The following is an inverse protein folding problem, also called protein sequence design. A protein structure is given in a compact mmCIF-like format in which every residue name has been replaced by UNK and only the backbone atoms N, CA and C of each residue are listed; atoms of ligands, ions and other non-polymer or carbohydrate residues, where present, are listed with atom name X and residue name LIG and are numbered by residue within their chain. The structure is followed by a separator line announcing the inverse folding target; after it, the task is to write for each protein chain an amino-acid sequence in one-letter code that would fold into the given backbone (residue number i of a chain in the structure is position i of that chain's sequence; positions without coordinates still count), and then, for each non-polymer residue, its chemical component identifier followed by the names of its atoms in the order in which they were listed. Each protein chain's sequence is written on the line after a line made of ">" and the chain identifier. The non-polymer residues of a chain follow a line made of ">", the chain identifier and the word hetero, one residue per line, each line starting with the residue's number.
data_IF_773767640987
#
_entry.id   IF_773767640987
#
_cell.length_a   1.000
_cell.length_b   1.000
_cell.length_c   1.000
_cell.angle_alpha   90.00
_cell.angle_beta   90.00
_cell.angle_gamma   90.00
#
_symmetry.space_group_name_H-M   'P 1'
#
loop_
_entity.id
_entity.type
_entity.pdbx_description
1 polymer ?
#
# COMPACT_ATOMS: atom_id res chain seq x y z
N UNK A 1 -43.20 16.20 27.11
CA UNK A 1 -42.19 15.93 26.72
C UNK A 1 -41.39 14.94 25.93
N UNK A 2 -41.27 14.82 24.75
CA UNK A 2 -40.53 13.15 23.61
C UNK A 2 -39.38 13.45 24.44
N UNK A 3 -38.93 12.45 24.60
CA UNK A 3 -37.77 12.00 25.40
C UNK A 3 -36.82 11.69 23.79
N UNK A 4 -36.21 12.30 23.26
CA UNK A 4 -35.47 12.06 22.01
C UNK A 4 -34.77 11.38 22.37
N UNK A 5 -34.33 10.01 22.52
CA UNK A 5 -33.41 8.86 22.70
C UNK A 5 -32.28 9.36 21.15
N UNK A 6 -31.95 9.67 21.28
CA UNK A 6 -30.79 9.83 20.38
C UNK A 6 -29.86 8.44 20.20
N UNK A 7 -30.03 7.62 19.78
CA UNK A 7 -29.23 6.56 20.23
C UNK A 7 -27.68 7.11 19.46
N UNK A 8 -26.89 7.32 20.89
CA UNK A 8 -25.92 7.65 20.17
C UNK A 8 -24.51 7.02 19.70
N UNK A 9 -23.84 7.38 18.41
CA UNK A 9 -22.99 6.07 17.70
C UNK A 9 -22.08 5.53 18.70
N UNK A 10 -22.83 4.91 19.02
CA UNK A 10 -21.76 4.08 20.19
C UNK A 10 -20.47 3.60 20.29
N UNK A 11 -20.83 2.68 18.76
CA UNK A 11 -19.44 2.17 18.10
C UNK A 11 -18.55 3.50 18.10
N UNK A 12 -18.85 4.26 16.80
CA UNK A 12 -17.69 5.42 17.13
C UNK A 12 -17.30 6.11 17.99
N UNK A 13 -17.91 6.66 19.33
CA UNK A 13 -17.85 6.91 20.45
C UNK A 13 -16.77 6.31 21.08
N UNK A 14 -17.16 4.34 21.51
CA UNK A 14 -15.90 3.61 22.02
C UNK A 14 -14.64 3.52 21.64
N UNK A 15 -14.97 3.38 19.75
CA UNK A 15 -13.43 3.57 19.05
C UNK A 15 -12.60 4.70 18.97
N UNK A 16 -13.37 5.81 19.54
CA UNK A 16 -12.85 7.06 19.44
C UNK A 16 -11.87 7.11 21.01
N UNK A 17 -12.95 6.34 22.06
CA UNK A 17 -12.66 6.72 24.08
C UNK A 17 -11.21 5.69 23.62
N UNK A 18 -11.52 4.60 23.40
CA UNK A 18 -10.05 3.16 22.97
C UNK A 18 -9.18 3.59 22.69
N UNK A 19 -9.04 4.50 21.66
CA UNK A 19 -7.69 5.17 20.77
C UNK A 19 -7.53 6.29 21.56
N UNK A 20 -8.06 6.93 22.41
CA UNK A 20 -7.63 8.23 22.74
C UNK A 20 -7.39 9.22 21.20
N UNK A 21 -8.81 9.27 20.55
CA UNK A 21 -9.14 9.78 19.49
C UNK A 21 -8.12 9.82 17.90
N UNK A 22 -7.36 9.05 17.99
CA UNK A 22 -6.71 8.37 16.77
C UNK A 22 -7.46 7.33 15.70
N UNK A 23 -8.33 6.57 16.51
CA UNK A 23 -9.38 6.00 15.20
C UNK A 23 -10.69 6.41 15.29
N UNK A 24 -11.01 6.58 14.69
CA UNK A 24 -12.80 6.54 14.45
C UNK A 24 -13.35 5.70 13.44
N UNK A 25 -14.71 5.67 13.72
CA UNK A 25 -15.93 5.10 12.43
C UNK A 25 -16.43 5.80 11.88
N UNK A 26 -16.25 5.01 10.40
CA UNK A 26 -16.90 6.19 9.41
C UNK A 26 -18.05 5.18 8.65
N UNK A 27 -18.81 5.52 8.22
CA UNK A 27 -19.99 4.76 8.03
C UNK A 27 -19.85 4.97 6.44
N UNK A 28 -20.12 4.13 5.47
CA UNK A 28 -20.74 4.17 4.24
C UNK A 28 -21.85 4.70 3.99
N UNK A 29 -22.63 4.87 2.70
CA UNK A 29 -23.31 5.17 1.77
C UNK A 29 -24.50 4.50 2.62
N UNK A 30 -24.72 2.92 2.91
CA UNK A 30 -25.58 2.18 3.25
C UNK A 30 -25.44 2.10 4.99
N UNK A 31 -24.70 2.66 5.37
CA UNK A 31 -24.05 3.00 6.83
C UNK A 31 -23.60 1.49 7.35
N UNK A 32 -22.48 1.21 6.63
CA UNK A 32 -21.83 -0.19 7.50
C UNK A 32 -20.74 0.86 7.50
N UNK A 33 -20.32 0.26 8.77
CA UNK A 33 -18.90 0.84 9.45
C UNK A 33 -17.29 0.32 8.70
N UNK A 34 -16.69 1.33 9.38
CA UNK A 34 -15.44 0.71 8.61
C UNK A 34 -14.33 1.69 10.12
N UNK A 35 -13.56 0.87 10.32
CA UNK A 35 -12.77 1.35 11.39
C UNK A 35 -11.50 1.90 11.00
N UNK A 36 -11.41 3.29 11.09
CA UNK A 36 -10.26 4.31 10.13
C UNK A 36 -8.82 4.74 11.64
N UNK A 37 -7.74 4.53 11.01
CA UNK A 37 -7.11 5.38 11.73
C UNK A 37 -6.67 6.83 11.03
N UNK A 38 -6.47 7.85 11.93
CA UNK A 38 -6.50 9.42 11.09
C UNK A 38 -5.08 9.63 11.43
N UNK A 39 -4.31 9.68 10.54
CA UNK A 39 -3.04 10.19 10.08
C UNK A 39 -3.08 11.65 9.60
N UNK A 40 -2.52 12.52 10.40
CA UNK A 40 -2.41 13.98 10.27
C UNK A 40 -1.14 14.42 9.53
N UNK A 41 -1.71 15.30 8.69
CA UNK A 41 -0.42 16.21 7.57
C UNK A 41 1.02 16.34 8.36
N UNK A 42 1.91 15.90 7.73
CA UNK A 42 3.11 16.07 7.79
C UNK A 42 4.01 16.81 6.73
N UNK A 43 5.20 17.38 7.06
CA UNK A 43 5.87 17.87 5.89
C UNK A 43 7.15 17.11 5.44
N UNK A 44 7.43 16.86 4.64
CA UNK A 44 8.61 15.94 3.96
C UNK A 44 9.97 16.26 5.22
N UNK A 45 10.32 17.51 5.11
CA UNK A 45 11.15 17.36 5.90
C UNK A 45 11.25 17.01 7.53
N UNK A 46 10.11 17.05 8.00
CA UNK A 46 9.77 16.59 9.20
C UNK A 46 10.12 14.99 9.49
N UNK A 47 10.22 14.44 8.28
CA UNK A 47 10.84 13.17 8.19
C UNK A 47 11.87 13.19 7.85
N UNK A 48 12.82 13.50 6.91
CA UNK A 48 13.73 13.15 6.29
C UNK A 48 13.73 15.08 5.21
N UNK A 49 14.70 16.04 5.85
CA UNK A 49 15.02 16.71 4.66
C UNK A 49 15.74 16.67 3.75
N UNK A 50 16.17 15.29 3.31
CA UNK A 50 16.95 15.01 2.07
C UNK A 50 15.93 14.41 1.32
N UNK A 51 14.84 14.53 1.40
CA UNK A 51 13.53 13.70 0.56
C UNK A 51 12.74 14.92 -0.30
N UNK A 52 13.16 15.99 0.66
CA UNK A 52 12.67 17.55 -0.33
C UNK A 52 12.14 18.44 1.05
N UNK A 53 11.24 19.40 0.58
CA UNK A 53 10.46 20.16 1.68
C UNK A 53 8.68 20.36 1.31
N UNK A 54 8.34 20.79 2.24
CA UNK A 54 6.73 21.11 2.02
C UNK A 54 5.90 19.76 2.10
N UNK A 55 4.20 19.78 2.22
CA UNK A 55 3.30 18.92 2.18
C UNK A 55 3.49 17.56 1.58
N UNK A 56 3.35 16.24 2.58
CA UNK A 56 3.74 15.20 1.67
C UNK A 56 2.44 14.93 0.72
N UNK A 57 3.00 14.03 -0.24
CA UNK A 57 1.83 13.99 -1.74
C UNK A 57 0.29 13.43 -1.67
N UNK A 58 0.48 12.61 -0.29
CA UNK A 58 -0.75 11.88 0.18
C UNK A 58 -1.73 12.87 1.16
N UNK A 59 -1.20 14.22 1.53
CA UNK A 59 -2.30 14.82 2.09
C UNK A 59 -2.68 16.46 0.97
N UNK A 60 -2.44 16.04 -0.54
CA UNK A 60 -2.90 16.94 -1.51
C UNK A 60 -3.80 16.29 -2.28
N UNK A 61 -4.95 16.55 -2.76
CA UNK A 61 -5.78 16.08 -3.70
C UNK A 61 -6.02 17.32 -4.44
N UNK A 62 -6.02 16.81 -5.51
CA UNK A 62 -6.37 18.08 -6.59
C UNK A 62 -5.84 19.95 -6.43
N UNK A 63 -4.60 19.22 -5.78
CA UNK A 63 -4.23 20.62 -5.26
C UNK A 63 -4.63 21.60 -4.28
N UNK A 64 -5.37 20.45 -3.58
CA UNK A 64 -6.17 21.24 -2.27
C UNK A 64 -5.08 20.49 -1.63
N UNK A 65 -4.55 20.89 -0.28
CA UNK A 65 -4.05 20.35 1.14
C UNK A 65 -5.10 19.97 1.96
N UNK A 66 -5.02 18.38 2.34
CA UNK A 66 -5.65 18.10 3.35
C UNK A 66 -5.36 17.71 4.59
N UNK A 67 -5.73 18.43 5.89
CA UNK A 67 -5.74 18.40 7.42
C UNK A 67 -4.68 17.34 7.67
N UNK A 68 -5.40 15.61 7.28
CA UNK A 68 -5.60 14.45 7.01
C UNK A 68 -6.08 13.58 6.12
N UNK A 69 -5.96 12.13 6.46
CA UNK A 69 -6.11 11.29 5.60
C UNK A 69 -6.50 9.73 6.69
N UNK A 70 -7.50 9.15 6.27
CA UNK A 70 -8.45 8.26 6.93
C UNK A 70 -7.99 6.84 5.93
N UNK A 71 -7.41 5.94 6.82
CA UNK A 71 -6.91 4.78 6.54
C UNK A 71 -7.92 3.46 7.45
N UNK A 72 -7.87 2.85 6.49
CA UNK A 72 -8.16 1.11 7.27
C UNK A 72 -7.79 1.18 7.97
N UNK A 73 -8.32 0.55 9.29
CA UNK A 73 -7.05 0.38 10.50
C UNK A 73 -7.09 -1.42 10.19
N UNK A 74 -7.79 -2.17 9.42
CA UNK A 74 -7.51 -3.19 8.70
C UNK A 74 -7.83 -3.60 7.31
N UNK A 75 -7.25 -4.92 7.02
CA UNK A 75 -7.64 -5.38 5.22
C UNK A 75 -8.67 -5.52 5.37
N UNK A 76 -9.56 -5.16 3.80
CA UNK A 76 -10.59 -4.86 3.55
C UNK A 76 -11.67 -6.52 3.59
N UNK A 77 -12.96 -6.51 4.47
CA UNK A 77 -13.67 -7.94 4.34
C UNK A 77 -14.96 -7.10 3.13
N UNK A 78 -14.81 -7.90 2.90
CA UNK A 78 -16.16 -7.23 1.59
C UNK A 78 -17.43 -7.83 1.98
N UNK A 79 -18.25 -6.86 2.06
CA UNK A 79 -19.51 -7.13 2.98
C UNK A 79 -20.80 -6.26 1.75
N UNK A 80 -21.65 -7.21 1.21
CA UNK A 80 -22.35 -6.59 0.14
C UNK A 80 -22.09 -5.21 -0.98
N UNK A 81 -20.86 -5.84 -1.70
CA UNK A 81 -20.02 -5.30 -2.65
C UNK A 81 -19.65 -4.10 -1.92
N UNK A 82 -19.19 -3.86 -0.31
CA UNK A 82 -18.37 -2.30 0.10
C UNK A 82 -17.08 -3.15 1.00
N UNK A 83 -16.19 -2.57 0.66
CA UNK A 83 -15.27 -3.01 1.48
C UNK A 83 -14.65 -2.32 2.30
N UNK A 84 -15.62 -3.38 3.75
CA UNK A 84 -15.09 -2.74 5.33
C UNK A 84 -13.64 -2.84 5.59
N UNK A 85 -13.43 -2.20 6.58
CA UNK A 85 -12.36 -2.35 7.63
C UNK A 85 -12.58 -2.33 8.97
N UNK A 86 -12.76 -4.43 9.26
CA UNK A 86 -13.03 -4.50 10.80
C UNK A 86 -12.15 -5.70 11.21
N UNK A 87 -12.05 -5.58 12.33
CA UNK A 87 -11.00 -6.44 13.09
C UNK A 87 -11.65 -8.14 13.15
N UNK A 88 -10.92 -9.07 13.26
CA UNK A 88 -11.51 -10.08 13.40
C UNK A 88 -11.93 -10.89 12.02
N UNK A 89 -12.01 -10.67 10.83
CA UNK A 89 -12.05 -11.24 10.18
C UNK A 89 -11.69 -11.59 8.88
N UNK A 90 -11.86 -12.45 8.32
CA UNK A 90 -10.80 -13.17 6.76
C UNK A 90 -10.90 -11.79 6.01
N UNK A 91 -9.51 -11.40 5.39
CA UNK A 91 -9.53 -10.61 4.55
C UNK A 91 -10.17 -11.10 3.53
N UNK A 92 -10.68 -9.92 2.48
CA UNK A 92 -11.33 -10.13 1.27
C UNK A 92 -9.95 -10.59 0.12
N UNK A 93 -9.72 -11.90 -0.47
CA UNK A 93 -8.87 -12.14 -1.38
C UNK A 93 -9.30 -12.36 -2.81
N UNK A 94 -8.76 -13.01 -3.82
CA UNK A 94 -9.03 -13.40 -4.71
C UNK A 94 -9.27 -12.46 -6.00
N UNK A 95 -9.40 -11.26 -5.52
CA UNK A 95 -10.11 -10.15 -6.17
C UNK A 95 -8.81 -9.32 -7.00
N UNK A 96 -9.09 -8.64 -8.60
CA UNK A 96 -8.32 -7.92 -9.25
C UNK A 96 -8.35 -6.69 -8.73
N UNK A 97 -7.73 -5.19 -9.48
CA UNK A 97 -7.48 -4.42 -9.04
C UNK A 97 -8.79 -3.70 -8.97
N UNK A 98 -9.42 -3.46 -10.72
CA UNK A 98 -10.70 -2.81 -11.01
C UNK A 98 -11.52 -3.28 -10.14
N UNK A 99 -11.94 -4.48 -9.72
CA UNK A 99 -12.67 -5.04 -8.91
C UNK A 99 -12.73 -4.28 -7.47
N UNK A 100 -11.81 -4.62 -6.68
CA UNK A 100 -11.26 -4.44 -5.40
C UNK A 100 -11.42 -2.82 -5.19
N UNK A 101 -11.03 -2.08 -6.33
CA UNK A 101 -11.23 -0.45 -6.79
C UNK A 101 -12.81 -0.28 -6.33
N UNK A 102 -13.28 -1.20 -6.98
CA UNK A 102 -14.85 -0.35 -7.12
C UNK A 102 -15.23 -0.77 -5.84
N UNK A 103 -15.18 -1.94 -4.99
CA UNK A 103 -15.96 -2.10 -3.73
C UNK A 103 -15.40 -0.98 -2.95
N UNK A 104 -13.78 -0.22 -2.74
CA UNK A 104 -14.10 0.93 -2.21
C UNK A 104 -14.80 1.94 -2.35
N UNK A 105 -15.08 2.61 -3.44
CA UNK A 105 -15.62 3.44 -4.27
C UNK A 105 -17.30 3.62 -4.63
N UNK A 106 -17.82 2.12 -3.92
CA UNK A 106 -18.86 2.00 -4.06
C UNK A 106 -19.85 2.28 -2.56
N UNK A 107 -18.42 2.78 -1.63
CA UNK A 107 -18.90 3.43 -0.69
C UNK A 107 -19.43 4.98 -0.03
N UNK A 108 -19.07 5.25 -1.21
CA UNK A 108 -19.38 6.72 -1.85
C UNK A 108 -18.50 7.65 -1.96
N UNK A 109 -18.40 9.10 -2.22
CA UNK A 109 -17.36 9.99 -2.05
C UNK A 109 -16.72 10.12 -1.12
N UNK A 110 -15.84 10.82 -1.63
CA UNK A 110 -14.00 10.12 -0.56
C UNK A 110 -13.50 8.70 0.06
N UNK A 111 -14.49 7.81 -0.39
CA UNK A 111 -13.82 6.68 -0.50
C UNK A 111 -13.63 6.11 -1.43
N UNK A 112 -12.15 5.35 -1.01
CA UNK A 112 -11.01 4.93 -2.39
C UNK A 112 -10.32 3.41 -1.65
N UNK A 113 -9.53 3.21 -2.50
CA UNK A 113 -8.51 2.01 -2.31
C UNK A 113 -7.46 2.89 -1.97
N UNK A 114 -6.94 2.25 -1.13
CA UNK A 114 -5.53 2.93 -0.58
C UNK A 114 -4.65 3.47 -1.76
N UNK A 115 -3.91 4.62 -1.58
CA UNK A 115 -2.93 4.80 -2.83
C UNK A 115 -1.71 4.80 -2.16
N UNK A 116 -0.67 4.78 -3.27
CA UNK A 116 0.77 4.45 -3.30
C UNK A 116 0.92 5.97 -2.49
N UNK A 117 0.76 6.69 -2.61
CA UNK A 117 1.28 8.19 -1.69
C UNK A 117 0.54 8.18 -0.51
N UNK A 118 -0.64 7.17 0.18
CA UNK A 118 -0.66 7.28 1.53
C UNK A 118 0.43 5.98 1.75
N UNK A 119 0.20 5.28 1.46
CA UNK A 119 1.28 4.04 1.73
C UNK A 119 2.71 4.55 2.32
N UNK A 120 2.89 5.32 0.94
CA UNK A 120 3.94 5.79 1.45
C UNK A 120 4.30 7.11 2.73
N UNK A 121 3.38 7.32 2.89
CA UNK A 121 3.23 8.70 3.87
C UNK A 121 3.36 7.69 5.34
N UNK A 122 2.37 6.63 5.61
CA UNK A 122 2.65 5.44 6.61
C UNK A 122 3.87 4.66 6.80
N UNK A 123 5.04 4.41 5.13
CA UNK A 123 6.06 3.95 5.66
C UNK A 123 6.95 5.03 5.89
N UNK A 124 6.80 5.86 5.49
CA UNK A 124 8.09 7.01 6.00
C UNK A 124 7.65 7.39 7.52
N UNK A 125 7.01 7.75 7.59
CA UNK A 125 6.02 7.78 9.28
C UNK A 125 6.92 6.70 10.57
N UNK A 126 6.79 5.90 10.11
CA UNK A 126 6.95 4.23 10.52
C UNK A 126 8.55 4.26 10.55
N UNK A 127 9.07 4.74 9.33
CA UNK A 127 10.70 4.30 9.59
C UNK A 127 11.54 6.00 10.14
N UNK A 128 10.57 6.88 10.34
CA UNK A 128 11.41 7.82 11.37
C UNK A 128 11.14 7.52 12.12
N UNK A 129 10.01 7.19 12.93
CA UNK A 129 9.75 6.92 14.17
C UNK A 129 10.37 5.52 15.04
N UNK A 130 11.08 4.85 13.94
CA UNK A 130 12.28 3.57 14.26
C UNK A 130 11.83 2.57 14.48
N UNK A 131 10.37 2.63 14.02
CA UNK A 131 9.36 1.26 13.97
C UNK A 131 9.12 0.75 12.69
N UNK A 132 9.59 -0.39 12.15
CA UNK A 132 8.94 -0.98 11.11
C UNK A 132 7.78 -2.21 11.60
N UNK A 133 6.78 -1.88 11.29
CA UNK A 133 5.94 -3.30 11.50
C UNK A 133 6.30 -4.80 11.07
N UNK A 134 6.14 -5.46 12.33
CA UNK A 134 6.03 -6.98 11.77
C UNK A 134 4.66 -7.14 11.37
N UNK A 135 4.92 -8.77 10.84
CA UNK A 135 3.58 -9.26 10.35
C UNK A 135 3.29 -11.11 10.50
N UNK A 136 1.91 -11.33 10.07
CA UNK A 136 1.86 -12.46 9.30
C UNK A 136 2.50 -13.13 8.46
N UNK A 137 4.22 -13.22 8.24
CA UNK A 137 5.18 -13.46 7.21
C UNK A 137 5.56 -15.24 7.23
N UNK A 138 4.81 -15.97 7.70
CA UNK A 138 5.37 -16.91 7.84
C UNK A 138 4.17 -18.20 8.57
N UNK A 139 3.18 -18.39 7.67
CA UNK A 139 1.46 -19.38 7.89
C UNK A 139 1.07 -18.88 9.25
N UNK A 140 1.01 -17.91 9.59
CA UNK A 140 0.23 -17.08 10.69
C UNK A 140 0.94 -16.55 11.92
N UNK A 141 2.64 -16.62 11.72
CA UNK A 141 3.04 -16.23 12.64
C UNK A 141 4.39 -14.86 11.63
N UNK A 142 5.28 -14.29 12.46
CA UNK A 142 6.25 -13.48 12.55
C UNK A 142 7.52 -14.64 12.10
N UNK A 143 7.87 -14.60 10.96
CA UNK A 143 8.92 -15.61 10.41
C UNK A 143 10.62 -15.05 11.39
N UNK A 144 10.64 -14.37 11.77
CA UNK A 144 11.51 -14.21 12.99
C UNK A 144 11.30 -14.23 14.27
N UNK A 145 10.16 -13.23 14.44
CA UNK A 145 9.58 -13.71 16.03
C UNK A 145 8.54 -14.17 16.36
N UNK A 146 9.04 -15.76 16.46
CA UNK A 146 7.73 -17.06 15.65
C UNK A 146 6.60 -17.24 17.08
N UNK A 147 7.01 -16.61 17.75
CA UNK A 147 6.29 -15.96 18.69
C UNK A 147 5.09 -15.30 18.59
N UNK A 148 5.27 -14.75 17.96
CA UNK A 148 3.69 -13.44 17.56
C UNK A 148 3.32 -14.63 16.70
N UNK A 149 1.63 -14.46 16.69
CA UNK A 149 1.12 -14.75 16.02
C UNK A 149 -0.41 -14.54 15.86
N UNK A 150 -0.54 -14.58 14.89
CA UNK A 150 -2.15 -14.37 14.60
C UNK A 150 -3.32 -15.73 14.66
N UNK A 151 -4.81 -15.34 14.79
CA UNK A 151 -5.51 -16.00 14.20
C UNK A 151 -5.51 -16.85 13.08
N UNK A 152 -5.34 -17.80 12.76
CA UNK A 152 -5.43 -18.62 11.25
C UNK A 152 -6.90 -18.64 10.96
N UNK A 153 -7.26 -17.59 9.95
CA UNK A 153 -8.90 -18.08 9.26
C UNK A 153 -9.18 -19.97 9.16
N UNK A 154 -8.36 -20.31 9.22
CA UNK A 154 -8.46 -21.88 8.55
C UNK A 154 -8.21 -23.07 10.07
N UNK A 155 -8.18 -22.61 11.13
CA UNK A 155 -7.87 -22.64 12.19
C UNK A 155 -6.81 -23.53 13.06
N UNK A 156 -5.69 -23.95 11.41
CA UNK A 156 -4.47 -24.28 11.88
C UNK A 156 -3.92 -23.25 12.52
N UNK A 157 -2.85 -24.44 13.14
CA UNK A 157 -1.82 -23.85 14.07
C UNK A 157 -0.63 -22.89 13.37
N UNK A 158 -0.23 -21.73 13.84
CA UNK A 158 0.62 -20.84 13.70
C UNK A 158 2.43 -21.74 13.04
N UNK A 159 2.77 -21.12 11.70
CA UNK A 159 3.53 -22.14 11.33
C UNK A 159 3.49 -23.28 10.51
N UNK A 160 2.45 -23.95 10.66
CA UNK A 160 2.21 -25.33 9.59
C UNK A 160 1.94 -24.68 8.30
N UNK A 161 2.95 -24.88 7.50
CA UNK A 161 2.78 -24.48 5.61
C UNK A 161 1.38 -25.18 5.40
N UNK A 162 0.97 -26.13 5.59
CA UNK A 162 -0.26 -26.40 4.83
C UNK A 162 -1.81 -25.84 4.85
N UNK A 163 -2.65 -25.44 4.35
CA UNK A 163 -3.79 -24.36 4.46
C UNK A 163 -3.76 -23.64 3.87
N UNK A 164 -4.58 -22.62 4.34
CA UNK A 164 -4.70 -21.05 4.19
C UNK A 164 -4.47 -19.97 5.22
N UNK A 165 -2.97 -19.70 5.01
CA UNK A 165 -2.49 -19.39 6.53
C UNK A 165 -2.77 -17.94 6.44
N UNK A 166 -3.72 -17.40 6.21
CA UNK A 166 -4.35 -15.39 6.47
C UNK A 166 -4.60 -15.84 7.77
N UNK A 167 -4.52 -14.69 8.52
CA UNK A 167 -4.73 -14.31 9.93
C UNK A 167 -5.89 -13.34 9.99
N UNK A 168 -7.25 -13.77 10.44
CA UNK A 168 -8.11 -12.75 11.17
C UNK A 168 -7.70 -11.18 11.12
N UNK A 169 -8.48 -10.82 10.27
CA UNK A 169 -7.93 -9.04 10.11
C UNK A 169 -7.17 -8.51 11.97
N UNK A 170 -6.31 -7.48 12.27
CA UNK A 170 -5.90 -7.09 13.48
C UNK A 170 -5.55 -7.91 14.72
N UNK A 171 -5.58 -9.45 14.58
CA UNK A 171 -5.48 -10.31 15.53
C UNK A 171 -3.90 -10.71 15.81
N UNK A 172 -2.95 -10.22 15.15
CA UNK A 172 -1.72 -10.27 15.79
C UNK A 172 -1.68 -9.18 16.68
N UNK A 173 -0.11 -9.38 17.64
CA UNK A 173 -0.09 -8.33 18.76
C UNK A 173 0.46 -7.10 17.95
N UNK A 174 0.42 -5.78 18.84
CA UNK A 174 0.89 -4.71 18.98
C UNK A 174 1.88 -4.57 17.97
N UNK A 175 2.73 -4.83 17.89
CA UNK A 175 4.08 -5.25 16.97
C UNK A 175 3.80 -5.45 15.55
N UNK A 176 2.42 -5.57 15.24
CA UNK A 176 1.98 -6.04 13.61
C UNK A 176 1.08 -5.02 13.22
N UNK A 177 1.05 -3.69 13.92
CA UNK A 177 0.30 -2.73 13.98
C UNK A 177 1.48 -1.33 14.07
N UNK A 178 0.91 -0.43 12.47
CA UNK A 178 2.21 0.58 12.75
C UNK A 178 3.16 1.61 13.47
N UNK A 179 2.46 1.62 14.86
CA UNK A 179 2.40 2.48 15.73
C UNK A 179 3.17 1.71 16.54
N UNK A 180 3.81 0.21 16.61
CA UNK A 180 3.61 -0.74 17.90
C UNK A 180 2.10 -0.64 18.92
N UNK A 181 1.04 0.16 19.16
CA UNK A 181 0.25 0.27 19.37
C UNK A 181 -0.85 -0.60 19.03
N UNK A 182 -2.10 -0.68 19.44
CA UNK A 182 -3.18 -1.13 19.35
C UNK A 182 -3.99 -0.82 18.42
N UNK A 183 -4.07 0.43 18.29
CA UNK A 183 -4.79 1.90 17.96
C UNK A 183 -4.18 2.19 16.44
N UNK A 184 -2.49 1.80 16.27
CA UNK A 184 -2.32 1.82 15.13
C UNK A 184 -3.13 1.18 13.49
N UNK A 185 -2.75 0.98 12.50
CA UNK A 185 -2.92 0.77 11.40
C UNK A 185 -2.00 -0.75 11.28
N UNK A 186 -3.25 -2.31 11.40
CA UNK A 186 -2.83 -3.62 11.09
C UNK A 186 -2.40 -3.75 9.87
N UNK A 187 -1.28 -5.03 10.34
CA UNK A 187 -0.94 -6.04 8.86
C UNK A 187 -0.95 -5.32 7.68
N UNK A 188 0.31 -4.39 7.92
CA UNK A 188 1.07 -3.79 6.80
C UNK A 188 1.95 -4.50 6.38
N UNK A 189 2.63 -5.30 7.10
CA UNK A 189 3.50 -6.64 6.56
C UNK A 189 2.80 -7.43 6.93
N UNK A 190 2.87 -8.34 5.77
CA UNK A 190 2.43 -9.83 5.62
C UNK A 190 0.82 -10.00 5.53
N UNK A 191 0.39 -11.17 5.56
CA UNK A 191 -1.00 -11.51 5.87
C UNK A 191 -1.38 -11.75 4.13
N UNK A 192 -1.65 -10.82 3.58
CA UNK A 192 -2.12 -10.89 1.87
C UNK A 192 -1.23 -9.53 1.56
N UNK A 193 -0.72 -9.61 0.55
CA UNK A 193 -0.33 -8.32 -0.53
C UNK A 193 -1.43 -7.16 -1.07
N UNK A 194 -1.20 -6.06 -1.14
CA UNK A 194 -2.62 -5.06 -1.19
C UNK A 194 -2.14 -4.55 -2.11
N UNK A 195 -3.49 -4.27 -3.19
CA UNK A 195 -3.49 -3.28 -4.52
C UNK A 195 -3.31 -2.27 -3.85
N UNK A 196 -2.98 -1.39 -4.74
CA UNK A 196 -2.59 0.06 -4.55
C UNK A 196 -2.99 0.96 -5.67
N UNK A 197 -3.63 2.05 -5.50
CA UNK A 197 -4.36 3.44 -6.72
C UNK A 197 -2.38 3.92 -7.26
N UNK A 198 -2.84 4.89 -7.85
CA UNK A 198 -1.71 5.71 -8.16
C UNK A 198 -0.42 5.67 -8.70
N UNK A 199 0.04 4.08 -8.64
CA UNK A 199 1.34 3.85 -9.41
C UNK A 199 0.74 2.72 -10.54
N UNK A 200 2.06 2.91 -11.58
CA UNK A 200 1.74 1.58 -12.77
C UNK A 200 3.18 1.04 -13.00
N UNK A 201 3.12 0.28 -13.88
CA UNK A 201 4.14 0.48 -15.02
C UNK A 201 3.86 0.03 -16.53
N UNK A 202 4.29 0.50 -17.39
CA UNK A 202 3.86 0.40 -18.82
C UNK A 202 4.99 -0.12 -19.28
N UNK A 203 5.08 -1.24 -19.94
CA UNK A 203 6.72 -1.87 -20.38
C UNK A 203 7.89 -1.01 -19.69
N UNK A 204 7.77 -1.60 -18.39
CA UNK A 204 8.83 -1.01 -17.58
C UNK A 204 9.10 0.65 -17.11
N UNK A 205 8.35 1.23 -18.06
CA UNK A 205 7.89 3.08 -17.47
C UNK A 205 7.20 3.13 -16.23
N UNK A 206 7.74 4.14 -15.45
CA UNK A 206 7.60 4.15 -14.53
C UNK A 206 6.46 5.60 -14.83
N UNK A 207 4.83 5.38 -14.37
CA UNK A 207 3.50 6.27 -13.95
C UNK A 207 2.88 6.24 -12.98
N UNK A 208 2.59 7.66 -12.81
CA UNK A 208 1.95 7.78 -11.37
C UNK A 208 0.81 8.70 -11.59
N UNK A 209 0.12 8.99 -10.73
CA UNK A 209 -0.57 9.46 -10.93
C UNK A 209 -0.40 10.83 -10.20
N UNK A 210 -0.11 11.91 -10.12
CA UNK A 210 0.52 13.45 -9.33
C UNK A 210 -0.12 12.92 -8.19
N UNK A 211 0.29 13.52 -6.89
CA UNK A 211 -0.06 13.86 -5.46
C UNK A 211 -0.73 12.69 -5.07
N UNK A 212 -1.50 12.83 -4.31
CA UNK A 212 -2.70 11.86 -3.97
C UNK A 212 -4.01 12.03 -4.88
N UNK A 213 -3.78 12.80 -6.34
CA UNK A 213 -5.36 13.03 -6.81
C UNK A 213 -5.86 11.31 -7.53
N UNK A 214 -5.30 10.46 -7.23
CA UNK A 214 -5.09 8.87 -6.79
C UNK A 214 -6.85 8.89 -5.94
N UNK A 215 -6.62 9.46 -4.98
CA UNK A 215 -7.82 9.44 -3.90
C UNK A 215 -9.42 10.12 -4.17
N UNK A 216 -9.31 11.15 -5.50
CA UNK A 216 -10.27 11.85 -6.08
C UNK A 216 -11.63 10.96 -6.47
N UNK A 217 -12.52 10.90 -5.98
CA UNK A 217 -13.62 10.50 -5.84
C UNK A 217 -14.27 9.83 -7.46
N UNK A 218 -13.64 10.44 -8.56
CA UNK A 218 -13.81 10.14 -9.62
C UNK A 218 -12.53 10.22 -10.55
N UNK A 219 -11.46 9.79 -9.97
CA UNK A 219 -10.23 9.57 -10.74
C UNK A 219 -10.04 8.41 -11.54
N UNK A 220 -9.90 8.27 -12.67
CA UNK A 220 -9.75 7.48 -13.61
C UNK A 220 -8.57 6.51 -13.80
N UNK A 221 -8.25 5.65 -13.34
CA UNK A 221 -7.66 4.54 -13.26
C UNK A 221 -7.16 3.25 -14.15
N UNK A 222 -8.06 3.27 -15.35
CA UNK A 222 -7.98 2.78 -16.41
C UNK A 222 -6.49 2.93 -17.21
N UNK A 223 -6.26 2.11 -18.02
CA UNK A 223 -5.50 1.66 -19.05
C UNK A 223 -4.84 3.25 -19.71
N UNK A 224 -6.49 3.41 -20.66
CA UNK A 224 -6.41 4.42 -21.17
C UNK A 224 -6.47 6.20 -20.68
N UNK A 225 -6.42 6.05 -19.18
CA UNK A 225 -6.66 7.40 -18.18
C UNK A 225 -5.60 8.53 -18.30
N UNK A 226 -5.91 9.60 -19.18
CA UNK A 226 -4.88 10.83 -19.27
C UNK A 226 -4.23 11.16 -18.20
N UNK A 227 -4.59 10.69 -16.71
CA UNK A 227 -3.87 10.86 -15.40
C UNK A 227 -2.66 10.57 -14.94
N UNK A 228 -2.52 9.55 -16.06
CA UNK A 228 -1.07 8.89 -15.91
C UNK A 228 0.07 9.94 -16.49
N UNK A 229 1.34 10.03 -15.28
CA UNK A 229 2.36 10.77 -15.99
C UNK A 229 3.70 9.74 -15.86
N UNK A 230 4.79 9.95 -16.76
CA UNK A 230 5.99 9.23 -16.87
C UNK A 230 7.03 10.78 -15.90
N UNK A 231 7.74 9.61 -15.45
CA UNK A 231 8.96 10.79 -14.36
C UNK A 231 9.99 10.83 -14.76
N UNK A 232 10.72 12.40 -14.99
CA UNK A 232 11.95 11.97 -15.48
C UNK A 232 13.03 11.89 -14.90
N UNK A 233 14.34 12.34 -14.71
CA UNK A 233 15.34 11.89 -14.08
C UNK A 233 15.18 13.19 -13.00
N UNK A 234 14.98 14.14 -13.72
CA UNK A 234 14.74 15.88 -13.05
C UNK A 234 14.06 15.43 -12.30
N UNK A 235 13.19 15.05 -11.88
CA UNK A 235 11.53 14.81 -11.14
C UNK A 235 10.42 15.27 -11.67
N UNK A 236 10.55 15.62 -12.95
CA UNK A 236 9.35 16.52 -13.71
C UNK A 236 8.52 15.58 -14.05
N UNK A 237 7.74 15.85 -14.06
CA UNK A 237 6.18 14.83 -14.57
C UNK A 237 5.84 15.32 -15.89
N UNK A 238 5.69 14.16 -16.93
CA UNK A 238 5.52 13.94 -19.03
C UNK A 238 4.62 13.75 -18.69
N UNK A 239 4.54 13.37 -19.85
CA UNK A 239 3.51 12.37 -20.42
C UNK A 239 4.39 10.93 -20.53
N UNK A 240 3.30 10.00 -20.69
CA UNK A 240 3.80 8.40 -20.65
C UNK A 240 4.56 8.34 -22.30
N UNK A 241 5.16 7.77 -22.67
CA UNK A 241 6.64 7.07 -23.75
C UNK A 241 7.59 8.11 -24.06
N UNK A 242 7.67 9.81 -23.44
CA UNK A 242 8.51 10.51 -23.10
C UNK A 242 10.00 9.88 -23.18
N UNK A 243 10.33 10.43 -24.49
CA UNK A 243 12.34 9.74 -24.84
C UNK A 243 12.60 10.11 -23.09
N UNK A 244 13.41 9.48 -22.63
CA UNK A 244 14.15 9.68 -21.66
C UNK A 244 12.96 9.36 -20.33
N UNK A 245 12.16 9.49 -20.26
CA UNK A 245 11.27 8.98 -18.97
C UNK A 245 11.90 7.33 -18.23
N UNK A 246 12.32 7.59 -16.60
CA UNK A 246 12.45 6.71 -15.92
C UNK A 246 11.71 5.42 -16.11
N UNK A 247 12.50 4.14 -16.00
CA UNK A 247 11.69 3.20 -16.52
C UNK A 247 12.85 2.10 -15.47
N UNK A 248 11.97 0.81 -15.07
CA UNK A 248 12.34 -0.26 -14.10
C UNK A 248 13.53 -1.20 -15.62
N UNK A 249 14.44 -1.15 -15.44
CA UNK A 249 15.18 -2.46 -16.51
C UNK A 249 15.61 -3.30 -15.49
N UNK A 250 16.10 -4.64 -16.34
CA UNK A 250 16.76 -6.05 -15.17
C UNK A 250 17.87 -5.95 -15.75
N UNK A 251 18.71 -6.50 -14.91
CA UNK A 251 19.96 -6.09 -15.24
C UNK A 251 20.57 -7.54 -15.98
N UNK A 252 19.73 -8.92 -15.55
CA UNK A 252 19.64 -10.31 -16.12
C UNK A 252 19.04 -9.95 -17.99
N UNK A 253 19.54 -11.36 -18.56
CA UNK A 253 18.86 -11.26 -19.61
C UNK A 253 17.34 -11.49 -19.72
N UNK A 254 16.40 -11.09 -20.43
CA UNK A 254 15.04 -11.71 -21.21
C UNK A 254 14.67 -11.25 -19.44
N UNK A 255 14.70 -10.01 -18.97
CA UNK A 255 13.84 -9.29 -17.83
C UNK A 255 13.95 -9.60 -16.29
N UNK A 256 14.58 -10.90 -16.00
CA UNK A 256 15.65 -11.41 -15.39
C UNK A 256 16.79 -10.25 -14.35
N UNK A 257 16.90 -10.82 -13.24
CA UNK A 257 17.99 -10.29 -12.07
C UNK A 257 17.64 -9.29 -10.90
N UNK A 258 18.36 -8.31 -10.83
CA UNK A 258 18.12 -6.77 -9.94
C UNK A 258 17.19 -6.20 -11.10
N UNK A 259 15.89 -5.32 -10.32
CA UNK A 259 15.67 -4.34 -11.03
C UNK A 259 16.57 -3.30 -10.69
N UNK A 260 16.73 -2.61 -11.67
CA UNK A 260 17.72 -1.13 -12.15
C UNK A 260 17.30 -0.09 -12.61
N UNK A 261 17.29 1.11 -12.11
CA UNK A 261 16.50 2.09 -12.63
C UNK A 261 17.02 2.73 -13.76
N UNK A 262 16.39 2.90 -14.99
CA UNK A 262 17.16 3.59 -15.89
C UNK A 262 16.17 4.57 -16.90
N UNK A 263 17.09 4.80 -17.83
CA UNK A 263 16.07 6.00 -18.85
C UNK A 263 15.83 5.21 -20.28
N UNK A 264 15.96 3.66 -20.19
CA UNK A 264 15.59 2.52 -21.23
C UNK A 264 15.76 1.51 -20.68
N UNK A 265 14.86 0.03 -21.35
CA UNK A 265 14.50 -1.01 -20.92
C UNK A 265 15.73 -1.38 -22.10
N UNK A 266 16.81 -2.59 -22.03
CA UNK A 266 17.49 -2.81 -22.63
C UNK A 266 17.15 -4.25 -22.21
N UNK A 267 17.02 -5.22 -21.09
CA UNK A 267 16.68 -6.72 -21.03
C UNK A 267 15.37 -6.57 -20.50
N UNK A 268 13.81 -6.83 -21.38
CA UNK A 268 13.01 -6.91 -21.13
C UNK A 268 12.46 -8.38 -21.07
N UNK A 269 11.27 -8.20 -20.12
CA UNK A 269 10.89 -9.59 -19.92
C UNK A 269 10.31 -10.23 -20.75
N UNK A 270 10.12 -11.88 -20.99
CA UNK A 270 9.40 -12.18 -21.94
C UNK A 270 8.00 -13.32 -21.64
N UNK A 271 7.15 -12.47 -20.77
CA UNK A 271 6.24 -12.46 -20.11
C UNK A 271 6.28 -13.31 -19.24
N UNK A 272 7.04 -14.79 -19.19
CA UNK A 272 7.17 -14.98 -17.60
C UNK A 272 8.30 -15.05 -16.31
N UNK A 273 9.82 -14.21 -16.99
CA UNK A 273 10.50 -14.01 -16.30
C UNK A 273 10.35 -12.44 -15.35
N UNK A 274 10.57 -12.17 -14.64
CA UNK A 274 10.65 -11.20 -13.66
C UNK A 274 12.00 -10.73 -12.34
N UNK A 275 12.24 -9.97 -12.61
CA UNK A 275 13.40 -9.59 -12.02
C UNK A 275 12.90 -8.86 -10.12
N UNK A 276 14.02 -9.22 -9.01
CA UNK A 276 13.62 -8.40 -8.06
C UNK A 276 14.93 -8.92 -7.31
N UNK A 277 15.29 -7.63 -6.23
CA UNK A 277 16.19 -7.48 -5.20
C UNK A 277 15.22 -6.68 -3.70
N UNK A 278 15.83 -7.13 -2.75
CA UNK A 278 15.68 -6.33 -1.36
C UNK A 278 15.43 -4.70 -1.61
N UNK A 279 14.32 -4.46 -1.03
CA UNK A 279 14.07 -2.87 -1.33
C UNK A 279 15.61 -1.70 -1.04
N UNK A 280 16.17 -2.25 0.00
CA UNK A 280 17.53 -1.87 0.14
C UNK A 280 18.63 -1.76 -1.07
N UNK A 281 18.51 -2.77 -1.50
CA UNK A 281 19.53 -3.07 -2.60
C UNK A 281 19.32 -2.65 -3.98
N UNK A 282 17.83 -2.16 -4.40
CA UNK A 282 17.59 -1.72 -5.59
C UNK A 282 18.30 -0.06 -5.86
N UNK A 283 19.13 -0.29 -7.38
CA UNK A 283 19.84 0.31 -8.12
C UNK A 283 19.50 1.40 -8.76
N UNK A 284 20.34 2.26 -9.01
CA UNK A 284 20.17 3.19 -10.51
C UNK A 284 21.76 2.47 -11.54
N UNK A 285 20.94 2.58 -13.00
CA UNK A 285 22.25 2.53 -13.94
C UNK A 285 23.16 3.82 -13.82
N UNK A 286 24.33 3.62 -14.10
CA UNK A 286 25.41 4.48 -14.28
C UNK A 286 25.03 5.84 -15.01
N UNK A 287 25.14 7.19 -14.07
CA UNK A 287 24.59 8.23 -15.02
C UNK A 287 22.76 8.28 -15.11
N UNK A 288 22.08 7.85 -14.26
CA UNK A 288 21.32 8.07 -14.12
C UNK A 288 20.97 8.73 -13.04
N UNK A 289 20.29 9.56 -12.66
CA UNK A 289 19.68 10.51 -11.63
C UNK A 289 18.35 10.32 -11.00
N UNK A 290 18.30 9.70 -9.39
CA UNK A 290 17.46 9.53 -9.04
C UNK A 290 16.57 10.71 -8.46
N UNK A 291 15.51 11.33 -8.67
CA UNK A 291 14.82 12.22 -8.06
C UNK A 291 13.71 11.88 -6.60
N UNK A 292 14.04 12.65 -5.65
CA UNK A 292 14.11 12.38 -4.77
C UNK A 292 12.52 11.46 -4.49
N UNK A 293 11.61 12.19 -5.17
CA UNK A 293 10.03 11.78 -5.26
C UNK A 293 9.97 10.49 -5.66
N UNK A 294 10.75 9.45 -6.45
CA UNK A 294 11.10 8.01 -6.12
C UNK A 294 11.09 7.37 -5.01
N UNK A 295 12.28 7.80 -4.24
CA UNK A 295 12.16 8.06 -2.73
C UNK A 295 11.09 7.82 -1.82
N UNK A 296 10.78 9.23 -2.00
CA UNK A 296 9.13 9.79 -1.22
C UNK A 296 8.10 8.83 -1.53
N UNK A 297 7.99 8.07 -3.04
CA UNK A 297 6.95 7.49 -2.89
C UNK A 297 7.46 5.92 -2.79
N UNK A 298 8.18 5.91 -2.04
CA UNK A 298 8.28 4.02 -1.82
C UNK A 298 8.93 3.12 -3.27
N UNK A 299 9.63 4.08 -4.23
CA UNK A 299 9.93 3.27 -5.63
C UNK A 299 11.36 3.02 -5.48
N UNK A 300 12.01 3.41 -4.82
CA UNK A 300 13.78 3.68 -4.71
C UNK A 300 13.92 4.21 -2.75
N UNK A 301 15.25 2.86 -2.96
CA UNK A 301 15.43 2.93 -1.79
C UNK A 301 16.15 4.43 -0.97
N UNK A 302 15.60 5.01 0.05
CA UNK A 302 15.80 6.61 1.23
C UNK A 302 16.94 6.13 2.13
N UNK A 303 16.85 4.84 2.79
CA UNK A 303 17.69 4.10 3.50
C UNK A 303 18.06 2.50 3.21
N UNK A 304 19.44 2.18 3.27
CA UNK A 304 19.59 0.84 2.90
C UNK A 304 19.90 0.01 4.80
N UNK A 305 19.31 0.88 5.17
CA UNK A 305 19.35 0.02 6.57
C UNK A 305 18.05 -0.78 6.99
N UNK A 306 16.61 -0.67 5.89
CA UNK A 306 15.77 -1.58 5.75
C UNK A 306 16.00 -3.05 5.45
N UNK A 307 15.74 -3.99 6.45
CA UNK A 307 16.44 -5.21 6.15
C UNK A 307 15.39 -5.76 5.66
N UNK A 308 13.82 -5.50 5.22
CA UNK A 308 12.56 -6.41 5.45
C UNK A 308 11.85 -5.60 3.89
N UNK A 309 11.46 -6.08 3.10
CA UNK A 309 10.75 -5.59 1.77
C UNK A 309 11.69 -5.95 0.83
N UNK A 310 10.85 -6.84 -0.06
CA UNK A 310 11.78 -7.37 -1.53
C UNK A 310 10.85 -6.09 -2.18
N UNK A 311 11.40 -5.94 -3.62
CA UNK A 311 11.07 -5.08 -4.54
C UNK A 311 10.79 -6.17 -5.78
N UNK A 312 10.25 -6.60 -6.83
CA UNK A 312 9.79 -6.97 -7.73
C UNK A 312 9.16 -6.21 -8.72
N UNK A 313 9.30 -6.69 -10.00
CA UNK A 313 9.24 -5.80 -11.23
C UNK A 313 8.85 -6.62 -12.31
N UNK A 314 7.95 -6.38 -13.12
CA UNK A 314 8.54 -7.08 -14.48
C UNK A 314 7.80 -5.58 -15.68
N UNK A 315 8.84 -5.48 -16.58
CA UNK A 315 8.89 -4.33 -17.61
C UNK A 315 8.14 -4.71 -18.92
N UNK A 316 6.97 -5.52 -18.61
CA UNK A 316 6.43 -5.47 -20.11
C UNK A 316 4.85 -5.76 -19.83
N UNK A 317 4.11 -4.92 -20.62
CA UNK A 317 2.73 -4.70 -20.57
C UNK A 317 2.14 -4.08 -19.60
N UNK A 318 1.21 -3.90 -19.18
CA UNK A 318 0.57 -3.01 -17.69
C UNK A 318 0.67 -3.48 -16.53
N UNK A 319 1.64 -3.33 -15.64
CA UNK A 319 1.63 -3.82 -14.03
C UNK A 319 1.18 -2.84 -12.87
N UNK A 320 0.67 -3.60 -11.89
CA UNK A 320 0.07 -2.27 -10.88
C UNK A 320 0.86 -2.79 -9.55
N UNK A 321 0.62 -1.58 -8.62
CA UNK A 321 1.33 -2.21 -7.40
C UNK A 321 0.33 -2.85 -6.48
N UNK A 322 1.44 -3.46 -6.11
CA UNK A 322 0.94 -4.72 -4.92
C UNK A 322 2.12 -4.22 -3.67
N UNK A 323 2.03 -3.72 -2.42
CA UNK A 323 2.67 -3.82 -0.78
C UNK A 323 2.50 -4.62 -0.21
N UNK A 324 3.69 -5.11 0.60
CA UNK A 324 3.35 -5.42 2.11
C UNK A 324 3.55 -6.85 2.20
N UNK A 325 3.49 -7.31 1.09
CA UNK A 325 3.58 -8.92 1.27
C UNK A 325 2.16 -9.88 2.04
N UNK A 326 3.07 -11.45 1.53
CA UNK A 326 1.87 -12.23 2.21
C UNK A 326 2.30 -12.76 3.40
N UNK A 327 1.61 -13.86 3.77
CA UNK A 327 1.77 -15.18 5.01
C UNK A 327 3.17 -15.72 4.84
N UNK A 328 3.36 -16.16 3.45
CA UNK A 328 4.49 -16.37 3.23
C UNK A 328 5.94 -16.28 3.09
N UNK A 329 5.98 -14.77 2.82
CA UNK A 329 7.14 -14.46 2.04
C UNK A 329 8.00 -13.93 3.04
N UNK A 330 8.04 -14.41 4.43
CA UNK A 330 9.54 -14.42 5.64
C UNK A 330 10.01 -12.62 4.85
N UNK A 331 11.41 -12.46 4.96
CA UNK A 331 12.02 -11.51 5.58
C UNK A 331 11.79 -10.47 3.78
N UNK A 332 11.08 -11.06 2.54
CA UNK A 332 10.28 -10.35 1.39
C UNK A 332 9.21 -9.24 1.80
N UNK A 333 8.43 -9.49 2.87
CA UNK A 333 7.70 -9.05 3.21
C UNK A 333 7.83 -7.62 4.40
N UNK A 334 7.15 -6.83 4.18
CA UNK A 334 7.54 -5.52 4.91
C UNK A 334 6.80 -4.48 4.45
N UNK A 335 6.87 -3.53 5.45
CA UNK A 335 5.97 -2.14 4.88
C UNK A 335 6.58 -1.62 3.49
N UNK A 336 8.18 -1.94 2.94
CA UNK A 336 8.60 -1.56 2.15
C UNK A 336 8.43 -2.07 1.18
N UNK A 337 7.70 -3.36 0.92
CA UNK A 337 7.86 -4.54 0.33
C UNK A 337 6.72 -4.12 -1.04
N UNK A 338 7.25 -4.50 -2.38
CA UNK A 338 6.48 -3.41 -3.76
C UNK A 338 6.79 -4.44 -4.83
N UNK A 339 5.76 -4.92 -5.45
CA UNK A 339 5.54 -5.45 -6.48
C UNK A 339 4.92 -5.06 -7.47
N UNK A 340 5.12 -4.94 -8.47
CA UNK A 340 5.11 -4.57 -10.06
C UNK A 340 4.85 -5.45 -10.83
N UNK A 341 4.94 -6.76 -10.63
CA UNK A 341 4.76 -7.91 -12.13
C UNK A 341 3.20 -7.93 -12.13
N UNK A 342 1.80 -8.02 -11.14
CA UNK A 342 0.83 -8.66 -11.69
C UNK A 342 0.18 -7.30 -12.49
N UNK A 343 -0.73 -7.96 -13.75
CA UNK A 343 -1.50 -7.34 -14.47
C UNK A 343 -2.71 -6.95 -13.70
N UNK A 344 -3.27 -5.36 -14.21
CA UNK A 344 -4.80 -5.45 -12.93
C UNK A 344 -6.00 -6.47 -12.90
N UNK A 345 -5.91 -7.27 -13.52
CA UNK A 345 -6.80 -9.03 -13.96
C UNK A 345 -6.54 -9.64 -13.08
N UNK A 346 -5.42 -9.79 -12.67
CA UNK A 346 -4.58 -10.83 -11.39
C UNK A 346 -5.37 -10.98 -10.26
N UNK A 347 -5.81 -11.87 -9.91
CA UNK A 347 -6.64 -11.97 -8.87
C UNK A 347 -5.89 -13.40 -8.18
N UNK A 348 -5.69 -13.42 -6.45
CA UNK A 348 -4.90 -14.79 -6.56
C UNK A 348 -5.71 -14.96 -4.82
N UNK A 349 -5.39 -15.77 -3.92
CA UNK A 349 -5.91 -16.01 -2.43
C UNK A 349 -5.31 -15.25 -1.49
N UNK A 350 -3.69 -15.04 -2.00
CA UNK A 350 -2.95 -13.91 -1.02
C UNK A 350 -3.00 -12.85 -1.64
N UNK A 351 -4.37 -11.85 -2.08
CA UNK A 351 -3.75 -11.18 -2.68
C UNK A 351 -5.09 -10.54 -2.07
N UNK A 352 -4.71 -9.09 -1.47
CA UNK A 352 -6.45 -8.00 -1.02
C UNK A 352 -5.82 -6.87 -1.19
N UNK A 353 -6.20 -5.87 -0.74
CA UNK A 353 -6.57 -4.36 -0.71
C UNK A 353 -7.32 -4.30 1.18
N UNK A 354 -7.11 -2.51 1.34
CA UNK A 354 -7.87 -1.94 2.30
C UNK A 354 -8.73 -0.73 1.82
N UNK A 355 -9.37 -0.20 1.86
CA UNK A 355 -10.29 0.99 1.98
C UNK A 355 -9.58 2.33 2.47
N UNK A 356 -9.63 3.70 2.21
CA UNK A 356 -8.91 4.63 2.11
C UNK A 356 -10.31 5.51 2.42
N UNK A 357 -10.03 6.76 3.29
CA UNK A 357 -11.01 7.86 2.92
C UNK A 357 -10.36 8.76 3.14
N UNK A 358 -10.48 10.48 2.05
CA UNK A 358 -10.49 12.04 1.77
C UNK A 358 -10.99 12.90 1.89
N UNK A 359 -11.25 14.01 1.92
CA UNK A 359 -12.10 15.12 1.14
C UNK A 359 -11.67 16.22 1.62
#
# INVERSE_FOLDING_TARGET
>A
MAITISTPDALRQSVEAASGGVNTVLYDAKGYPSVMCIIPRFNIEDIDPALGSGTHPAFVVNGVPKSEIFIGKFLAHIHDNHALSLPGHDPSTGINFDTADSRCTAKGPGWHMMTNAEWSAVALWCWKNGFMPRGNTQYGRDHVQTYETGRRQDGSAPGVSSGTARTLTGSGPASWFHDNTQAGIADLTGNVWEWQRGLRLVDGEIQIIPDNNAAATDADHSSGSTLWKAVMPNGTLVAPGTAGSLKWNATGVDGAGSPQLDTSVTSQSDGTTSASAMYKDVAAAAGVTVPEMLKLLGLFPHDTTIDRGNFYMRNEGERLPLRGGHWYDAGNAGVVALNLYSPRSYASGILGFRPAFVI
#
